data_IF_983550076710
#
_entry.id   IF_983550076710
#
_cell.length_a   1.000
_cell.length_b   1.000
_cell.length_c   1.000
_cell.angle_alpha   90.00
_cell.angle_beta   90.00
_cell.angle_gamma   90.00
#
_symmetry.space_group_name_H-M   'P 1'
#
loop_
_entity.id
_entity.type
_entity.pdbx_description
1 polymer ?
#
# COMPACT_ATOMS: atom_id res chain seq x y z
N UNK A 1 -20.58 4.87 -0.11
CA UNK A 1 -19.28 4.25 0.03
C UNK A 1 -19.17 2.94 0.28
N UNK A 2 -19.19 1.82 -0.65
CA UNK A 2 -18.71 0.63 -0.85
C UNK A 2 -17.87 0.19 0.31
N UNK A 3 -18.51 -0.51 1.43
CA UNK A 3 -17.58 -1.12 2.29
C UNK A 3 -17.72 -2.61 1.75
N UNK A 4 -16.73 -3.12 1.22
CA UNK A 4 -16.25 -4.72 0.87
C UNK A 4 -16.47 -5.19 2.50
N UNK A 5 -17.73 -6.17 3.16
CA UNK A 5 -17.54 -6.74 3.84
C UNK A 5 -17.57 -8.44 3.65
N UNK A 6 -16.74 -9.44 4.18
CA UNK A 6 -17.17 -10.79 3.89
C UNK A 6 -18.17 -11.22 5.27
N UNK A 7 -19.29 -10.98 5.22
CA UNK A 7 -20.13 -12.32 6.31
C UNK A 7 -20.04 -13.29 6.34
N UNK A 8 -19.50 -13.92 7.80
CA UNK A 8 -19.65 -15.39 8.01
C UNK A 8 -20.91 -15.34 8.97
N UNK A 9 -21.80 -16.26 8.04
CA UNK A 9 -22.60 -16.82 9.23
C UNK A 9 -22.63 -18.23 9.83
N UNK A 10 -22.24 -18.34 10.66
CA UNK A 10 -22.46 -19.95 11.14
C UNK A 10 -23.12 -20.29 12.08
N UNK A 11 -24.08 -21.12 11.57
CA UNK A 11 -25.28 -21.46 11.96
C UNK A 11 -25.30 -22.72 12.85
N UNK A 12 -25.10 -22.59 14.64
CA UNK A 12 -25.43 -24.25 15.15
C UNK A 12 -26.55 -24.64 16.18
N UNK A 13 -26.93 -25.85 15.65
CA UNK A 13 -28.24 -25.93 15.50
C UNK A 13 -28.23 -27.12 16.53
N UNK A 14 -28.47 -26.60 17.88
CA UNK A 14 -28.67 -27.80 18.89
C UNK A 14 -29.82 -28.34 19.15
N UNK A 15 -30.09 -29.55 18.89
CA UNK A 15 -31.51 -30.34 18.94
C UNK A 15 -31.39 -30.90 20.30
N UNK A 16 -32.31 -30.87 20.99
CA UNK A 16 -32.69 -31.17 22.18
C UNK A 16 -32.92 -32.62 21.68
N UNK A 17 -32.38 -33.88 22.22
CA UNK A 17 -31.72 -35.25 22.46
C UNK A 17 -30.42 -35.76 21.36
N UNK A 18 -29.58 -35.47 21.83
CA UNK A 18 -28.24 -35.82 21.53
C UNK A 18 -27.63 -35.90 19.63
N UNK A 19 -28.41 -35.10 18.90
CA UNK A 19 -27.56 -34.49 17.46
C UNK A 19 -27.34 -33.52 17.82
N UNK A 20 -26.05 -33.04 17.43
CA UNK A 20 -25.64 -31.73 16.82
C UNK A 20 -25.32 -32.15 15.22
N UNK A 21 -25.79 -31.00 14.62
CA UNK A 21 -25.21 -31.09 13.29
C UNK A 21 -25.04 -29.88 13.34
N UNK A 22 -23.24 -29.46 13.36
CA UNK A 22 -22.53 -28.44 12.91
C UNK A 22 -22.97 -28.03 10.91
N UNK A 23 -23.64 -26.93 10.97
CA UNK A 23 -23.68 -26.65 9.61
C UNK A 23 -22.47 -25.26 9.16
N UNK A 24 -21.60 -25.05 8.67
CA UNK A 24 -20.89 -23.88 8.09
C UNK A 24 -21.22 -23.73 6.79
N UNK A 25 -22.70 -22.34 6.78
CA UNK A 25 -22.68 -21.95 5.62
C UNK A 25 -21.98 -20.05 5.36
N UNK A 26 -20.97 -21.05 4.56
CA UNK A 26 -20.46 -19.44 3.92
C UNK A 26 -20.71 -18.29 2.46
N UNK A 27 -21.33 -17.08 2.70
CA UNK A 27 -21.76 -16.88 1.91
C UNK A 27 -20.52 -15.36 1.71
N UNK A 28 -20.16 -15.62 0.49
CA UNK A 28 -19.23 -14.58 0.12
C UNK A 28 -20.37 -13.79 -1.39
N UNK A 29 -20.83 -12.12 -0.23
CA UNK A 29 -21.78 -11.23 -1.21
C UNK A 29 -21.26 -10.26 -0.41
N UNK A 30 -21.59 -9.30 -1.24
CA UNK A 30 -21.56 -7.47 -0.78
C UNK A 30 -22.85 -7.15 -0.07
N UNK A 31 -22.81 -7.46 1.19
CA UNK A 31 -24.13 -7.13 1.56
C UNK A 31 -24.39 -6.43 1.93
N UNK A 32 -25.16 -5.05 1.45
CA UNK A 32 -25.91 -4.16 1.58
C UNK A 32 -27.05 -3.86 2.75
N UNK A 33 -26.35 -3.14 3.91
CA UNK A 33 -26.98 -2.66 5.01
C UNK A 33 -27.87 -3.75 5.31
N UNK A 34 -27.59 -4.85 6.02
CA UNK A 34 -28.06 -6.28 6.77
C UNK A 34 -27.29 -5.58 8.44
N UNK A 35 -28.66 -5.08 8.94
CA UNK A 35 -28.55 -4.55 10.39
C UNK A 35 -28.22 -5.95 11.11
N UNK A 36 -27.15 -6.69 11.77
CA UNK A 36 -27.01 -7.37 12.53
C UNK A 36 -28.16 -7.84 13.42
N UNK A 37 -28.76 -6.93 14.04
CA UNK A 37 -30.11 -7.53 14.92
C UNK A 37 -31.15 -7.56 14.03
N UNK A 38 -31.47 -7.63 12.91
CA UNK A 38 -32.56 -7.58 11.86
C UNK A 38 -32.63 -9.37 11.21
N UNK A 39 -31.31 -9.97 11.25
CA UNK A 39 -31.47 -11.00 10.53
C UNK A 39 -32.41 -12.24 10.60
N UNK A 40 -33.27 -11.74 9.54
CA UNK A 40 -34.31 -12.99 9.60
C UNK A 40 -34.31 -14.23 9.45
N UNK A 41 -34.00 -15.54 9.59
CA UNK A 41 -33.68 -16.79 9.82
C UNK A 41 -34.75 -17.05 8.55
N UNK A 42 -34.54 -17.82 7.46
CA UNK A 42 -35.45 -17.98 6.43
C UNK A 42 -34.66 -19.40 5.55
N UNK A 43 -35.64 -20.56 5.41
CA UNK A 43 -35.40 -21.77 5.06
C UNK A 43 -36.29 -21.80 3.73
N UNK A 44 -35.82 -23.10 2.66
CA UNK A 44 -37.28 -23.19 1.38
C UNK A 44 -37.15 -24.57 2.12
N UNK A 45 -38.47 -24.88 1.81
CA UNK A 45 -39.17 -26.35 2.12
C UNK A 45 -39.04 -26.91 0.57
N UNK A 46 -39.32 -28.43 1.12
CA UNK A 46 -39.04 -29.44 -0.28
C UNK A 46 -39.37 -28.71 -1.51
N UNK A 47 -40.82 -27.91 -1.61
CA UNK A 47 -41.38 -27.40 -3.09
C UNK A 47 -40.19 -26.30 -3.40
N UNK A 48 -39.46 -26.29 -2.54
CA UNK A 48 -38.41 -24.45 -3.27
C UNK A 48 -39.04 -23.44 -3.09
N UNK A 49 -40.20 -23.31 -2.25
CA UNK A 49 -40.56 -21.96 -1.79
C UNK A 49 -40.36 -21.29 -0.06
N UNK A 50 -39.40 -20.32 -0.37
CA UNK A 50 -39.41 -19.72 0.67
C UNK A 50 -40.21 -19.38 2.19
N UNK A 51 -39.55 -19.94 3.21
CA UNK A 51 -40.22 -19.78 4.45
C UNK A 51 -39.59 -19.21 5.45
N UNK A 52 -40.29 -18.39 6.17
CA UNK A 52 -39.57 -17.87 7.34
C UNK A 52 -40.17 -18.02 8.47
N UNK A 53 -39.28 -18.33 9.85
CA UNK A 53 -39.28 -18.90 10.62
C UNK A 53 -40.87 -18.24 11.65
N UNK A 54 -40.68 -17.12 11.34
CA UNK A 54 -42.48 -16.00 12.05
C UNK A 54 -43.46 -16.80 11.40
N UNK A 55 -43.61 -17.48 10.71
CA UNK A 55 -44.59 -17.97 9.80
C UNK A 55 -44.98 -19.20 9.75
N UNK A 56 -44.52 -20.09 11.26
CA UNK A 56 -44.63 -21.82 11.70
C UNK A 56 -45.78 -21.77 12.05
N UNK A 57 -47.40 -21.66 12.05
CA UNK A 57 -48.51 -21.57 12.93
C UNK A 57 -48.58 -23.38 13.00
N UNK A 58 -47.90 -24.03 12.79
CA UNK A 58 -48.08 -25.74 12.54
C UNK A 58 -48.93 -26.22 14.11
N UNK A 59 -50.13 -27.05 13.70
CA UNK A 59 -50.79 -27.38 15.02
C UNK A 59 -50.39 -28.92 14.67
N UNK A 60 -49.77 -29.54 15.84
CA UNK A 60 -49.71 -31.26 15.88
C UNK A 60 -48.30 -31.49 15.57
N UNK A 61 -47.34 -30.82 16.40
CA UNK A 61 -46.18 -31.38 16.12
C UNK A 61 -45.52 -30.34 17.44
N UNK A 62 -45.50 -31.40 18.55
CA UNK A 62 -44.58 -31.41 20.13
C UNK A 62 -43.75 -30.00 19.69
N UNK A 63 -43.47 -28.68 20.14
CA UNK A 63 -42.49 -27.92 20.17
C UNK A 63 -40.91 -28.31 20.04
N UNK A 64 -40.62 -29.31 19.15
CA UNK A 64 -39.02 -28.87 19.26
C UNK A 64 -38.48 -28.05 19.06
N UNK A 65 -38.13 -27.09 20.40
CA UNK A 65 -37.74 -25.60 20.25
C UNK A 65 -36.02 -26.28 19.59
N UNK A 66 -35.67 -25.71 18.71
CA UNK A 66 -35.05 -25.75 17.87
C UNK A 66 -34.28 -24.62 18.18
N UNK A 67 -32.97 -23.81 19.33
CA UNK A 67 -32.50 -22.67 19.65
C UNK A 67 -31.50 -22.50 18.28
N UNK A 68 -31.60 -21.63 17.52
CA UNK A 68 -30.56 -21.18 16.77
C UNK A 68 -29.38 -20.20 17.34
N UNK A 69 -28.53 -20.76 17.53
CA UNK A 69 -27.42 -19.52 17.94
C UNK A 69 -26.86 -19.13 16.59
N UNK A 70 -26.86 -17.73 15.85
CA UNK A 70 -26.25 -17.11 14.99
C UNK A 70 -25.19 -16.51 15.36
N UNK A 71 -23.55 -17.13 15.03
CA UNK A 71 -22.81 -15.86 15.18
C UNK A 71 -22.45 -15.38 13.75
N UNK A 72 -22.89 -13.73 13.88
CA UNK A 72 -22.07 -13.12 13.05
C UNK A 72 -20.78 -12.48 12.82
N UNK A 73 -20.02 -12.92 11.86
CA UNK A 73 -18.60 -11.81 11.51
C UNK A 73 -18.25 -11.49 10.82
N UNK A 74 -18.68 -10.27 10.83
CA UNK A 74 -17.70 -9.09 9.68
C UNK A 74 -16.40 -8.51 9.55
N UNK A 75 -15.25 -9.28 8.65
CA UNK A 75 -14.20 -9.07 8.45
C UNK A 75 -14.08 -7.80 7.46
N UNK A 76 -13.66 -6.60 7.65
CA UNK A 76 -13.11 -5.79 6.76
C UNK A 76 -12.03 -6.37 5.85
N UNK A 77 -12.67 -6.25 4.15
CA UNK A 77 -11.67 -6.09 3.50
C UNK A 77 -10.60 -5.20 3.59
N UNK A 78 -9.42 -6.21 3.77
CA UNK A 78 -8.07 -4.94 3.75
C UNK A 78 -6.84 -5.16 2.60
N UNK A 79 -6.77 -4.35 2.03
CA UNK A 79 -5.59 -3.89 1.23
C UNK A 79 -3.82 -3.90 1.12
N UNK A 80 -3.03 -3.64 0.26
CA UNK A 80 -1.78 -3.46 0.19
C UNK A 80 -1.21 -2.28 -0.63
N UNK A 81 -0.50 -1.92 0.12
CA UNK A 81 0.38 -1.24 -1.35
C UNK A 81 2.05 -1.46 -1.21
N UNK A 82 2.69 -1.97 -2.51
CA UNK A 82 3.60 -2.61 -2.79
C UNK A 82 4.28 -1.21 -3.56
N UNK A 83 5.54 -0.60 -3.24
CA UNK A 83 6.63 0.29 -4.10
C UNK A 83 7.70 -0.79 -4.57
N UNK A 84 7.65 -0.83 -5.83
CA UNK A 84 9.11 -1.22 -6.21
C UNK A 84 10.11 0.00 -6.57
N UNK A 85 11.45 0.33 -6.04
CA UNK A 85 12.39 1.33 -6.39
C UNK A 85 13.62 0.46 -6.80
N UNK A 86 14.01 1.21 -8.29
CA UNK A 86 15.21 1.06 -8.76
C UNK A 86 15.96 2.70 -9.18
N UNK A 87 16.86 2.07 -9.16
CA UNK A 87 18.07 2.87 -9.70
C UNK A 87 17.54 2.99 -11.52
N UNK A 88 17.84 4.49 -11.34
CA UNK A 88 17.28 5.17 -12.73
C UNK A 88 18.47 4.85 -13.78
N UNK A 89 19.46 4.63 -13.42
CA UNK A 89 20.54 4.55 -14.67
C UNK A 89 20.94 2.76 -15.04
N UNK A 90 20.94 2.39 -13.64
CA UNK A 90 21.34 0.72 -14.35
C UNK A 90 19.82 -0.23 -13.55
N UNK A 91 18.53 0.29 -13.61
CA UNK A 91 17.69 -0.21 -13.32
C UNK A 91 17.48 -1.50 -12.38
N UNK A 92 18.94 -1.42 -11.10
CA UNK A 92 19.01 -2.55 -10.35
C UNK A 92 18.01 -1.92 -9.25
N UNK A 93 17.19 -2.90 -8.34
CA UNK A 93 16.61 -2.57 -7.12
C UNK A 93 17.78 -1.56 -5.93
N UNK A 94 17.03 -0.63 -5.70
CA UNK A 94 17.38 -0.10 -5.09
C UNK A 94 16.68 0.21 -3.19
N UNK A 95 17.61 -0.36 -2.48
CA UNK A 95 17.35 -0.43 -1.13
C UNK A 95 17.67 0.81 -0.03
N UNK A 96 16.55 0.78 0.58
CA UNK A 96 16.84 2.28 2.05
C UNK A 96 16.14 2.94 1.47
N UNK A 97 15.57 3.49 0.77
CA UNK A 97 14.55 4.70 0.29
C UNK A 97 13.40 4.45 1.13
N UNK A 98 13.45 5.55 1.87
CA UNK A 98 12.17 5.83 2.84
C UNK A 98 10.79 5.80 2.70
N UNK A 99 9.65 5.43 2.38
CA UNK A 99 8.27 5.91 1.85
C UNK A 99 7.41 6.42 3.05
N UNK A 100 6.97 7.22 3.28
CA UNK A 100 5.23 7.58 4.17
C UNK A 100 4.15 7.09 3.39
N UNK A 101 3.54 6.62 4.44
CA UNK A 101 2.08 6.45 3.83
C UNK A 101 1.32 7.64 4.80
N UNK A 102 0.38 8.39 3.71
CA UNK A 102 -1.01 9.06 4.99
C UNK A 102 -2.27 8.61 4.38
N UNK A 103 -2.97 9.67 5.33
CA UNK A 103 -4.73 8.88 5.02
C UNK A 103 -4.78 10.11 4.23
N UNK A 104 -6.32 10.20 4.14
CA UNK A 104 -7.20 10.98 3.00
C UNK A 104 -7.55 12.27 3.44
N UNK A 105 -7.21 12.98 5.11
CA UNK A 105 -6.83 13.74 6.02
C UNK A 105 -5.26 14.62 5.68
N UNK A 106 -4.56 13.90 5.07
CA UNK A 106 -3.01 14.06 5.17
C UNK A 106 -2.21 13.69 6.47
N UNK A 107 -2.51 12.88 7.57
CA UNK A 107 -2.32 12.24 8.58
C UNK A 107 -0.85 11.28 8.14
N UNK A 108 0.16 11.19 9.09
CA UNK A 108 0.94 9.95 8.71
C UNK A 108 0.32 8.62 9.23
N UNK A 109 0.36 7.66 8.67
CA UNK A 109 -0.10 6.16 9.06
C UNK A 109 1.18 5.83 9.27
N UNK A 110 2.08 5.35 8.43
CA UNK A 110 3.37 4.40 8.70
C UNK A 110 4.29 5.08 7.67
N UNK A 111 5.48 4.81 8.12
CA UNK A 111 7.07 4.51 7.26
C UNK A 111 7.16 2.69 7.13
N UNK A 112 7.81 3.01 5.26
CA UNK A 112 8.02 1.59 5.43
C UNK A 112 9.91 2.16 4.63
N UNK A 113 10.33 0.69 4.41
CA UNK A 113 11.89 1.55 3.80
C UNK A 113 12.15 -0.10 2.57
N UNK A 114 12.48 0.53 1.31
CA UNK A 114 12.70 -0.36 0.36
C UNK A 114 13.70 -1.31 0.84
N UNK A 115 13.91 -2.97 0.83
CA UNK A 115 14.40 -3.79 1.19
C UNK A 115 15.56 -3.86 0.04
N UNK A 116 16.96 -5.00 -0.24
CA UNK A 116 17.48 -5.86 -1.07
C UNK A 116 17.08 -5.69 -2.32
N UNK A 117 15.43 -6.33 -2.08
CA UNK A 117 14.46 -6.54 -3.30
C UNK A 117 14.01 -4.89 -3.91
N UNK A 118 14.22 -3.86 -2.99
CA UNK A 118 13.93 -2.18 -3.87
C UNK A 118 12.19 -2.68 -3.58
N UNK A 119 11.51 -3.53 -2.84
CA UNK A 119 10.36 -2.85 -2.26
C UNK A 119 9.93 -2.64 -0.93
N UNK A 120 9.35 -1.52 -0.56
CA UNK A 120 8.33 -0.91 0.67
C UNK A 120 6.96 -1.65 0.46
N UNK A 121 6.79 -1.68 1.29
CA UNK A 121 5.02 -2.68 1.45
C UNK A 121 4.26 -1.51 2.56
N UNK A 122 3.22 -1.72 1.99
CA UNK A 122 2.16 -1.23 3.21
C UNK A 122 1.11 -2.62 3.25
N UNK A 123 0.84 -3.22 4.18
CA UNK A 123 -0.13 -3.95 4.55
C UNK A 123 -0.84 -3.84 5.57
N UNK A 124 -2.23 -4.31 5.62
CA UNK A 124 -3.29 -4.43 6.31
C UNK A 124 -4.42 -2.74 6.47
N UNK A 125 -4.42 -2.42 5.43
CA UNK A 125 -4.64 -1.11 5.02
C UNK A 125 -6.22 -1.37 4.74
N UNK A 126 -6.91 -0.50 5.57
CA UNK A 126 -8.62 -0.57 5.09
C UNK A 126 -9.31 0.16 4.15
N UNK A 127 -10.18 -0.21 3.16
CA UNK A 127 -10.61 -0.12 2.21
C UNK A 127 -10.80 1.90 2.15
N UNK A 128 -10.09 2.03 0.95
CA UNK A 128 -10.29 4.07 1.27
C UNK A 128 -8.83 4.66 0.39
N UNK A 129 -9.10 6.01 0.73
CA UNK A 129 -7.89 6.88 -0.09
C UNK A 129 -7.10 7.33 0.77
N UNK A 130 -5.38 7.18 0.22
CA UNK A 130 -4.72 7.40 1.01
C UNK A 130 -3.32 7.99 -0.37
N UNK A 131 -2.25 8.58 0.13
CA UNK A 131 -1.44 9.20 -0.20
C UNK A 131 0.62 8.69 0.18
N UNK A 132 0.91 8.26 -0.61
CA UNK A 132 2.17 7.79 -0.11
C UNK A 132 3.40 9.48 -0.76
N UNK A 133 4.56 9.27 -0.24
CA UNK A 133 5.62 10.13 -0.13
C UNK A 133 6.82 9.56 -0.26
N UNK A 134 7.84 9.50 -1.00
CA UNK A 134 9.50 9.19 -0.44
C UNK A 134 10.03 10.61 0.02
N UNK A 135 10.49 10.23 1.69
CA UNK A 135 10.40 11.05 2.47
C UNK A 135 12.22 11.04 2.81
N UNK A 136 12.71 9.67 2.15
CA UNK A 136 14.57 10.02 2.40
C UNK A 136 15.01 8.60 1.26
N UNK A 137 16.16 9.28 0.93
CA UNK A 137 16.57 8.01 -0.10
C UNK A 137 18.69 7.86 0.75
N UNK A 138 19.39 6.74 0.29
CA UNK A 138 20.60 6.57 0.16
C UNK A 138 21.36 7.64 0.16
N UNK A 139 22.40 7.79 0.21
CA UNK A 139 23.97 8.74 0.06
C UNK A 139 23.76 9.10 -1.75
N UNK A 140 23.42 10.29 -1.92
CA UNK A 140 24.18 10.56 -3.38
C UNK A 140 22.91 10.28 -3.83
N UNK A 141 21.68 9.96 -3.89
CA UNK A 141 20.38 9.80 -4.95
C UNK A 141 19.17 11.24 -4.40
N UNK A 142 18.36 11.65 -5.64
CA UNK A 142 17.68 12.58 -5.51
C UNK A 142 16.37 11.81 -4.78
N UNK A 143 15.58 12.76 -4.08
CA UNK A 143 14.62 12.26 -3.37
C UNK A 143 13.52 13.16 -4.21
N UNK A 144 12.79 11.50 -4.39
CA UNK A 144 11.26 12.28 -5.27
C UNK A 144 9.86 12.79 -4.01
N UNK A 145 10.00 14.03 -4.15
CA UNK A 145 8.76 14.59 -2.55
C UNK A 145 7.82 14.51 -3.29
N UNK A 146 7.54 14.20 -4.52
CA UNK A 146 6.15 14.13 -5.10
C UNK A 146 4.93 13.27 -4.23
N UNK A 147 3.83 13.78 -3.77
CA UNK A 147 2.88 13.42 -3.36
C UNK A 147 1.91 12.08 -4.56
N UNK A 148 1.81 11.20 -4.12
CA UNK A 148 1.43 9.74 -5.05
C UNK A 148 0.11 9.24 -4.81
N UNK A 149 -1.36 9.76 -5.11
CA UNK A 149 -2.47 9.07 -4.51
C UNK A 149 -3.20 7.79 -5.03
N UNK A 150 -3.88 6.72 -3.69
CA UNK A 150 -4.26 5.77 -4.01
C UNK A 150 -5.26 5.61 -3.65
N UNK A 151 -6.16 4.55 -3.91
CA UNK A 151 -7.31 4.45 -3.80
C UNK A 151 -7.23 2.62 -3.24
N UNK A 152 -7.71 1.99 -2.29
CA UNK A 152 -7.47 0.86 -1.86
C UNK A 152 -9.07 0.71 -2.11
N UNK A 153 -9.87 -0.32 -3.23
CA UNK A 153 -11.27 -0.94 -3.36
C UNK A 153 -11.42 -2.33 -2.93
N UNK A 154 -12.32 -2.71 -2.93
CA UNK A 154 -13.00 -4.39 -2.78
C UNK A 154 -12.21 -5.06 -4.46
N UNK A 155 -12.74 -4.26 -5.28
CA UNK A 155 -12.16 -4.63 -6.74
C UNK A 155 -10.35 -4.71 -7.08
N UNK A 156 -9.82 -4.07 -5.88
CA UNK A 156 -8.53 -3.20 -6.03
C UNK A 156 -7.88 -3.51 -5.04
N UNK A 157 -7.41 -4.45 -4.36
CA UNK A 157 -7.36 -4.57 -2.86
C UNK A 157 -5.41 -4.33 -2.99
N UNK A 158 -4.57 -4.72 -3.40
CA UNK A 158 -3.45 -4.72 -3.72
C UNK A 158 -3.18 -4.13 -5.20
N UNK A 159 -2.03 -2.72 -4.51
CA UNK A 159 -1.51 -1.77 -5.58
C UNK A 159 -0.35 -2.13 -5.32
N UNK A 160 0.22 -1.88 -6.62
CA UNK A 160 2.13 -1.67 -7.20
C UNK A 160 1.86 -0.61 -7.81
N UNK A 161 3.20 0.27 -7.14
CA UNK A 161 3.73 1.38 -7.85
C UNK A 161 4.98 0.93 -7.91
N UNK A 162 5.46 1.74 -9.46
CA UNK A 162 7.02 1.87 -9.43
C UNK A 162 7.41 3.16 -9.63
N UNK A 163 8.65 3.21 -8.98
CA UNK A 163 9.66 4.85 -9.07
C UNK A 163 11.13 4.47 -9.74
N UNK A 164 11.56 5.19 -9.78
CA UNK A 164 13.11 5.59 -9.83
C UNK A 164 13.90 6.66 -9.17
N UNK A 165 15.09 6.57 -8.64
CA UNK A 165 15.85 7.58 -7.90
C UNK A 165 16.96 7.70 -8.96
N UNK A 166 17.45 8.64 -9.45
CA UNK A 166 18.85 8.98 -10.05
C UNK A 166 19.70 9.51 -8.74
N UNK A 167 20.68 9.30 -9.28
CA UNK A 167 22.28 10.05 -8.54
C UNK A 167 22.34 10.83 -8.64
N UNK A 168 22.45 12.30 -7.71
CA UNK A 168 22.51 13.88 -8.18
C UNK A 168 23.81 14.07 -8.76
N UNK A 169 23.56 14.54 -9.24
CA UNK A 169 25.23 15.01 -10.11
C UNK A 169 25.61 16.38 -9.46
N UNK A 170 26.66 16.70 -9.09
CA UNK A 170 26.94 17.91 -8.59
C UNK A 170 28.60 18.06 -9.49
N UNK A 171 28.19 19.57 -9.88
CA UNK A 171 29.08 20.59 -10.34
C UNK A 171 30.49 21.06 -9.40
N UNK A 172 31.56 20.98 -10.23
CA UNK A 172 32.68 22.20 -9.56
C UNK A 172 32.84 23.23 -10.20
N UNK A 173 32.82 24.18 -10.00
CA UNK A 173 33.00 25.30 -10.73
C UNK A 173 34.30 25.96 -10.30
N UNK A 174 35.26 26.03 -10.93
CA UNK A 174 36.83 26.29 -10.78
C UNK A 174 36.77 28.25 -11.05
N UNK A 175 37.26 29.05 -10.50
CA UNK A 175 37.62 30.11 -10.68
C UNK A 175 38.81 30.66 -10.61
N UNK A 176 39.86 30.61 -11.45
CA UNK A 176 41.77 31.04 -11.61
C UNK A 176 42.22 32.70 -12.25
N UNK A 177 42.71 33.01 -11.59
CA UNK A 177 42.97 34.40 -11.23
C UNK A 177 44.58 34.46 -11.32
N UNK A 178 44.96 35.32 -12.06
CA UNK A 178 46.71 35.72 -11.93
C UNK A 178 47.16 36.17 -10.52
N UNK A 179 47.96 35.55 -9.60
CA UNK A 179 48.44 35.82 -8.42
C UNK A 179 48.80 37.91 -8.21
N UNK A 180 49.27 38.46 -8.98
CA UNK A 180 49.68 39.53 -8.74
C UNK A 180 48.59 40.57 -9.07
N UNK A 181 47.97 40.71 -10.27
CA UNK A 181 47.28 41.29 -11.64
C UNK A 181 45.33 41.07 -10.79
N UNK A 182 45.13 40.05 -10.46
CA UNK A 182 43.91 39.25 -10.11
C UNK A 182 42.93 39.20 -11.07
N UNK A 183 43.88 39.38 -12.25
CA UNK A 183 43.42 39.49 -13.90
C UNK A 183 42.82 37.64 -13.82
N UNK A 184 41.79 37.49 -14.66
CA UNK A 184 41.05 36.00 -14.98
C UNK A 184 42.36 35.44 -16.00
N UNK A 185 42.25 34.22 -15.75
CA UNK A 185 43.72 33.62 -16.30
C UNK A 185 42.51 32.53 -17.29
N UNK A 186 42.88 32.58 -18.47
CA UNK A 186 42.28 31.63 -19.60
C UNK A 186 43.26 30.27 -19.83
N UNK A 187 43.05 29.17 -20.18
CA UNK A 187 43.69 28.12 -20.48
C UNK A 187 44.28 27.69 -19.78
N UNK A 188 43.81 27.57 -18.39
CA UNK A 188 44.43 27.06 -16.68
C UNK A 188 43.93 25.34 -17.18
N UNK A 189 44.83 24.47 -17.23
CA UNK A 189 44.01 23.33 -17.06
C UNK A 189 43.98 22.65 -15.86
N UNK A 190 42.57 21.87 -15.39
CA UNK A 190 42.48 20.90 -14.43
C UNK A 190 42.18 19.65 -15.22
N UNK A 191 42.41 18.74 -13.17
CA UNK A 191 42.18 17.62 -13.61
C UNK A 191 40.92 16.97 -12.34
N UNK A 192 40.08 16.51 -12.54
CA UNK A 192 38.93 15.98 -11.65
C UNK A 192 39.09 14.58 -11.42
N UNK A 193 39.65 14.01 -10.26
CA UNK A 193 39.75 12.68 -9.78
C UNK A 193 39.20 12.40 -8.76
N UNK A 194 38.62 11.22 -8.96
CA UNK A 194 37.40 10.45 -7.77
C UNK A 194 38.82 9.96 -6.40
N UNK A 195 37.55 9.78 -5.58
CA UNK A 195 38.80 9.34 -4.44
C UNK A 195 39.39 8.11 -4.41
N UNK A 196 39.50 7.46 -5.32
CA UNK A 196 40.12 6.38 -6.00
C UNK A 196 41.44 6.89 -6.48
N UNK A 197 41.34 7.52 -7.44
CA UNK A 197 42.63 8.43 -8.12
C UNK A 197 42.40 8.48 -9.88
N UNK A 198 41.38 8.02 -9.58
CA UNK A 198 40.75 8.04 -11.05
C UNK A 198 40.40 9.44 -11.52
N UNK A 199 41.18 9.58 -13.00
CA UNK A 199 40.81 10.72 -13.26
C UNK A 199 39.22 10.94 -13.87
N UNK A 200 38.30 11.43 -13.90
CA UNK A 200 36.45 11.51 -14.03
C UNK A 200 36.25 12.68 -14.93
N UNK A 201 36.95 14.06 -14.98
CA UNK A 201 37.20 14.86 -15.69
C UNK A 201 37.99 15.66 -16.21
N UNK A 202 38.74 16.11 -17.06
CA UNK A 202 39.75 17.61 -17.49
C UNK A 202 38.73 18.42 -18.08
N UNK A 203 39.44 20.02 -17.64
CA UNK A 203 39.17 20.76 -18.58
C UNK A 203 40.03 22.03 -18.45
N UNK A 204 39.85 23.18 -19.15
CA UNK A 204 40.53 24.42 -18.98
C UNK A 204 39.68 25.54 -19.40
N UNK A 205 39.96 26.81 -18.27
CA UNK A 205 39.34 27.83 -17.97
C UNK A 205 39.15 28.50 -19.06
N UNK A 206 38.14 29.41 -19.53
CA UNK A 206 37.64 30.05 -20.08
C UNK A 206 38.45 31.72 -20.53
N UNK A 207 37.99 32.15 -21.05
CA UNK A 207 38.36 34.04 -21.30
C UNK A 207 37.98 34.91 -19.55
N UNK A 208 37.01 34.66 -18.96
CA UNK A 208 36.63 34.76 -17.43
C UNK A 208 37.29 33.99 -16.52
N UNK A 209 38.42 33.37 -16.94
CA UNK A 209 39.12 32.17 -15.89
C UNK A 209 38.12 31.13 -15.17
N UNK A 210 36.93 30.87 -15.83
CA UNK A 210 36.39 29.80 -15.47
C UNK A 210 36.28 28.45 -16.24
N UNK A 211 35.99 27.68 -15.22
CA UNK A 211 35.92 25.80 -15.37
C UNK A 211 34.51 25.65 -14.72
N UNK A 212 33.25 25.03 -15.70
CA UNK A 212 32.47 24.66 -14.81
C UNK A 212 32.21 22.82 -15.42
#
# INVERSE_FOLDING_TARGET
SQKGNTLTITATAEAAKGLSTEKTYSATGSAYGIDPDEAVLCWYDSTGKYQSLASYTGTGLDPVRAYIKIKATVTEDKGSLTINKTDADTGKALAGVTYRLYDSAGNKIADAITGADGKAVFSDLPLGSYSYQEIGAPSGYVVDSTKYPITITASALNITATHTNALGKAGVEISKVDADSKSPLQGAGFRLYDASGSQVAEGYTDANGKLT
#
